data_IF_044746126171
#
_entry.id   IF_044746126171
#
_cell.length_a   1.000
_cell.length_b   1.000
_cell.length_c   1.000
_cell.angle_alpha   90.00
_cell.angle_beta   90.00
_cell.angle_gamma   90.00
#
_symmetry.space_group_name_H-M   'P 1'
#
loop_
_entity.id
_entity.type
_entity.pdbx_description
1 polymer ?
#
# COMPACT_ATOMS: atom_id res chain seq x y z
N UNK A 1 8.81 -9.18 -0.38
CA UNK A 1 8.84 -7.74 -0.52
C UNK A 1 10.25 -7.29 -0.95
N UNK A 2 10.29 -5.96 -1.27
CA UNK A 2 12.15 -5.33 -2.01
C UNK A 2 12.04 -4.22 -0.93
N UNK A 3 13.42 -3.54 -0.42
CA UNK A 3 13.17 -2.61 0.64
C UNK A 3 12.81 -1.60 -0.09
N UNK A 4 12.92 -0.37 0.80
CA UNK A 4 12.30 0.83 0.02
C UNK A 4 13.43 1.37 -0.29
N UNK A 5 12.82 1.64 -1.28
CA UNK A 5 13.89 2.96 -2.48
C UNK A 5 13.07 3.37 -3.51
N UNK A 6 13.65 4.43 -3.72
CA UNK A 6 12.75 5.66 -5.14
C UNK A 6 12.42 4.61 -6.45
N UNK A 7 11.00 4.22 -6.94
CA UNK A 7 10.99 3.34 -7.76
C UNK A 7 11.55 4.06 -8.90
N UNK A 8 12.29 3.24 -10.24
CA UNK A 8 12.61 3.90 -11.22
C UNK A 8 10.87 4.14 -12.46
N UNK A 9 10.18 4.05 -11.83
CA UNK A 9 8.64 4.18 -12.63
C UNK A 9 7.69 5.38 -12.30
N UNK A 10 8.36 5.37 -10.79
CA UNK A 10 7.29 6.73 -10.06
C UNK A 10 8.95 7.29 -9.11
N UNK A 11 9.75 7.76 -10.09
CA UNK A 11 11.09 8.34 -9.27
C UNK A 11 10.63 9.54 -8.19
N UNK A 12 9.15 10.04 -7.65
CA UNK A 12 9.54 10.56 -6.40
C UNK A 12 8.93 10.08 -5.61
N UNK A 13 8.56 8.87 -5.37
CA UNK A 13 8.01 7.46 -4.26
C UNK A 13 9.14 6.96 -3.60
N UNK A 14 9.15 7.11 -2.40
CA UNK A 14 10.19 6.47 -1.59
C UNK A 14 9.14 4.94 -1.24
N UNK A 15 9.21 4.15 -1.55
CA UNK A 15 8.38 2.97 -1.06
C UNK A 15 8.73 1.62 -1.44
N UNK A 16 8.67 0.77 -0.26
CA UNK A 16 9.10 -0.86 0.07
C UNK A 16 8.31 -1.24 -1.41
N UNK A 17 8.73 -2.16 -1.83
CA UNK A 17 7.85 -2.65 -2.87
C UNK A 17 7.38 -4.60 -2.36
N UNK A 18 6.15 -4.42 -2.33
CA UNK A 18 5.15 -6.32 -2.39
C UNK A 18 5.80 -6.68 -3.78
N UNK A 19 6.50 -7.85 -3.37
CA UNK A 19 6.95 -8.48 -4.83
C UNK A 19 5.45 -9.61 -5.24
N UNK A 20 4.74 -10.08 -4.37
CA UNK A 20 3.57 -11.05 -4.55
C UNK A 20 2.65 -10.11 -5.84
N UNK A 21 2.22 -8.53 -5.26
CA UNK A 21 1.00 -7.99 -5.49
C UNK A 21 1.24 -6.58 -6.09
N UNK A 22 2.72 -6.58 -6.28
CA UNK A 22 3.21 -5.10 -6.99
C UNK A 22 3.58 -3.97 -6.34
N UNK A 23 2.58 -3.89 -5.44
CA UNK A 23 2.34 -2.57 -4.60
C UNK A 23 3.04 -1.77 -3.83
N UNK A 24 2.24 -1.20 -2.62
CA UNK A 24 3.12 -0.89 -1.07
C UNK A 24 2.14 -0.02 -0.44
N UNK A 25 2.85 -0.76 1.45
CA UNK A 25 2.13 -0.85 2.11
C UNK A 25 1.58 0.66 2.47
N UNK A 26 3.22 1.11 2.39
CA UNK A 26 3.63 2.89 2.54
C UNK A 26 4.17 3.63 1.75
N UNK A 27 4.27 4.75 1.91
CA UNK A 27 5.11 5.16 0.43
C UNK A 27 5.30 7.40 0.37
N UNK A 28 5.64 7.40 0.67
CA UNK A 28 6.24 9.02 0.75
C UNK A 28 6.79 9.99 -0.35
N UNK A 29 6.48 10.78 -0.69
CA UNK A 29 6.55 11.53 -2.04
C UNK A 29 8.31 12.42 -1.30
N UNK A 30 8.83 13.11 -2.30
CA UNK A 30 9.46 14.55 -2.08
C UNK A 30 9.09 15.29 -1.75
N UNK A 31 8.07 15.41 -1.70
CA UNK A 31 7.24 17.06 -0.96
C UNK A 31 6.70 16.56 0.18
N UNK A 32 6.92 15.22 0.72
CA UNK A 32 6.45 14.90 2.22
C UNK A 32 5.49 14.61 2.18
N UNK A 33 4.38 13.94 1.15
CA UNK A 33 3.27 13.67 1.11
C UNK A 33 3.34 12.23 1.60
N UNK A 34 2.83 11.60 2.11
CA UNK A 34 2.12 10.12 2.79
C UNK A 34 0.90 9.63 2.45
N UNK A 35 0.77 8.12 2.26
CA UNK A 35 -0.17 7.33 2.04
C UNK A 35 0.51 5.77 3.16
N UNK A 36 -0.50 5.15 3.84
CA UNK A 36 -0.63 3.64 4.52
C UNK A 36 -1.61 3.30 4.22
N UNK A 37 -1.52 2.21 3.47
CA UNK A 37 -2.56 1.08 3.51
C UNK A 37 -2.73 0.54 5.30
N UNK A 38 -3.80 0.63 6.14
CA UNK A 38 -3.65 0.51 7.09
C UNK A 38 -4.72 -1.03 7.40
N UNK A 39 -4.73 -1.84 8.08
CA UNK A 39 -5.36 -3.14 7.85
C UNK A 39 -6.43 -3.03 9.62
N UNK A 40 -7.31 -1.85 9.17
CA UNK A 40 -8.05 -1.10 10.38
C UNK A 40 -9.50 -2.15 10.15
N UNK A 41 -10.51 -3.26 11.02
CA UNK A 41 -11.47 -3.13 11.20
C UNK A 41 -12.22 -2.60 11.92
N UNK A 42 -13.37 -1.75 11.80
CA UNK A 42 -14.49 -1.43 12.73
C UNK A 42 -14.85 -3.07 13.40
N UNK A 43 -15.35 -2.81 14.68
CA UNK A 43 -15.65 -4.40 15.59
C UNK A 43 -17.10 -4.39 14.87
N UNK A 44 -17.99 -3.36 14.16
CA UNK A 44 -19.52 -3.47 13.84
C UNK A 44 -19.12 -4.35 11.78
N UNK A 45 -18.06 -4.08 11.34
CA UNK A 45 -17.68 -4.87 10.41
C UNK A 45 -16.99 -6.39 9.92
N UNK A 46 -16.40 -6.54 11.41
CA UNK A 46 -16.00 -8.26 11.54
C UNK A 46 -16.60 -9.27 10.80
N UNK A 47 -17.63 -9.28 10.85
CA UNK A 47 -18.73 -10.29 10.19
C UNK A 47 -19.17 -10.11 8.35
N UNK A 48 -18.91 -8.88 8.14
CA UNK A 48 -19.37 -8.61 7.05
C UNK A 48 -17.93 -9.37 5.71
N UNK A 49 -18.09 -10.30 4.79
CA UNK A 49 -17.38 -10.57 3.79
C UNK A 49 -17.47 -8.97 3.03
N UNK A 50 -16.07 -9.02 2.43
CA UNK A 50 -15.53 -7.60 1.93
C UNK A 50 -15.46 -8.41 0.42
N UNK A 51 -15.71 -7.93 -0.73
CA UNK A 51 -15.52 -8.42 -1.97
C UNK A 51 -14.39 -8.39 -2.63
N UNK A 52 -13.04 -7.72 -2.18
CA UNK A 52 -11.82 -7.42 -2.19
C UNK A 52 -11.33 -7.05 -1.38
N UNK A 53 -9.81 -7.80 -1.03
CA UNK A 53 -8.80 -7.67 -0.21
C UNK A 53 -8.05 -6.47 -0.10
N UNK A 54 -7.97 -5.78 1.02
CA UNK A 54 -7.02 -4.36 0.88
C UNK A 54 -5.93 -4.72 0.61
N UNK A 55 -4.99 -5.80 0.44
CA UNK A 55 -4.21 -5.75 -0.35
C UNK A 55 -4.24 -5.52 -1.76
N UNK A 56 -5.45 -6.24 -2.39
CA UNK A 56 -5.56 -4.92 -4.09
C UNK A 56 -5.93 -3.34 -3.93
N UNK A 57 -5.66 -2.99 -2.78
CA UNK A 57 -5.94 -1.31 -3.20
C UNK A 57 -4.75 -0.63 -3.79
N UNK A 58 -3.65 -1.40 -4.20
CA UNK A 58 -2.52 -0.63 -4.62
C UNK A 58 -1.85 -1.77 -6.02
N UNK A 59 -3.02 -2.08 -6.40
CA UNK A 59 -2.19 -3.21 -7.52
C UNK A 59 -3.46 -2.74 -8.53
N UNK A 60 -3.97 -1.72 -8.85
CA UNK A 60 -4.40 -0.77 -9.76
C UNK A 60 -3.64 0.37 -10.86
#
# INVERSE_FOLDING_TARGET
>A
TRSAGFWPEAANLLAGRDLAAGGTWLGVTRTGRFAAVTNYRSPQDMHRQAPRSRGELTQD
#
